data_IF_857481321421
#
_entry.id   IF_857481321421
#
_cell.length_a   1.000
_cell.length_b   1.000
_cell.length_c   1.000
_cell.angle_alpha   90.00
_cell.angle_beta   90.00
_cell.angle_gamma   90.00
#
_symmetry.space_group_name_H-M   'P 1'
#
loop_
_entity.id
_entity.type
_entity.pdbx_description
1 polymer ?
#
# COMPACT_ATOMS: atom_id res chain seq x y z
N UNK A 1 2.00 9.15 20.01
CA UNK A 1 3.10 9.14 19.37
C UNK A 1 4.33 7.93 19.27
N UNK A 2 4.02 7.49 20.70
CA UNK A 2 4.76 5.68 20.46
C UNK A 2 4.36 4.80 19.99
N UNK A 3 2.85 4.41 20.04
CA UNK A 3 1.95 3.74 19.58
C UNK A 3 2.30 3.51 17.82
N UNK A 4 1.94 4.79 17.50
CA UNK A 4 2.03 4.86 15.72
C UNK A 4 3.62 4.84 15.28
N UNK A 5 4.57 5.73 15.89
CA UNK A 5 5.78 5.02 15.69
C UNK A 5 6.26 3.33 15.55
N UNK A 6 5.86 2.73 16.37
CA UNK A 6 5.76 1.49 16.13
C UNK A 6 5.08 0.55 15.17
N UNK A 7 3.35 1.58 14.58
CA UNK A 7 2.95 0.74 13.90
C UNK A 7 3.42 1.15 12.33
N UNK A 8 3.80 2.45 12.01
CA UNK A 8 4.89 2.85 11.02
C UNK A 8 5.99 2.40 10.54
N UNK A 9 6.48 1.98 11.68
CA UNK A 9 8.06 0.99 11.60
C UNK A 9 7.36 -0.89 10.92
N UNK A 10 6.25 -0.88 12.30
CA UNK A 10 5.74 -2.31 10.99
C UNK A 10 5.39 -2.19 9.69
N UNK A 11 4.63 -1.70 9.51
CA UNK A 11 4.09 -1.42 7.99
C UNK A 11 5.69 -1.23 7.21
N UNK A 12 6.50 -0.32 7.42
CA UNK A 12 7.39 -0.63 7.06
C UNK A 12 8.35 -1.56 6.22
N UNK A 13 8.52 -2.47 7.30
CA UNK A 13 9.02 -3.39 7.77
C UNK A 13 8.53 -4.69 6.61
N UNK A 14 7.15 -4.34 7.23
CA UNK A 14 6.36 -5.66 6.15
C UNK A 14 6.12 -5.25 4.32
N UNK A 15 6.57 -3.82 4.49
CA UNK A 15 6.56 -3.43 2.65
C UNK A 15 7.98 -4.20 2.28
N UNK A 16 9.21 -3.95 3.41
CA UNK A 16 10.47 -4.09 2.56
C UNK A 16 10.65 -5.95 2.80
N UNK A 17 9.63 -6.56 3.09
CA UNK A 17 9.25 -8.02 3.36
C UNK A 17 10.10 -8.91 4.75
N UNK A 18 10.58 -8.03 5.25
CA UNK A 18 11.27 -7.98 6.69
C UNK A 18 9.96 -8.68 7.58
N UNK A 19 9.19 -9.60 7.26
CA UNK A 19 7.97 -9.83 8.19
C UNK A 19 7.65 -10.29 10.01
N UNK A 20 9.62 -10.75 10.08
CA UNK A 20 9.84 -11.01 11.66
C UNK A 20 9.77 -9.82 12.25
N UNK A 21 10.70 -8.75 11.68
CA UNK A 21 10.64 -7.49 12.20
C UNK A 21 9.43 -6.53 12.24
N UNK A 22 8.16 -6.60 11.38
CA UNK A 22 7.02 -6.34 10.95
C UNK A 22 6.60 -6.77 12.39
N UNK A 23 6.10 -8.02 12.45
CA UNK A 23 5.47 -8.74 14.03
C UNK A 23 5.36 -7.75 14.90
N UNK A 24 7.12 -7.74 15.40
CA UNK A 24 7.41 -7.41 16.10
C UNK A 24 6.94 -5.76 16.67
N UNK A 25 6.97 -4.95 15.21
CA UNK A 25 6.97 -4.08 15.46
C UNK A 25 5.37 -3.67 16.01
N UNK A 26 4.47 -4.21 15.06
CA UNK A 26 2.93 -4.21 14.75
C UNK A 26 2.61 -4.51 16.57
N UNK A 27 3.67 -5.61 17.25
CA UNK A 27 3.01 -6.02 18.70
C UNK A 27 3.54 -5.17 19.31
N UNK A 28 4.73 -4.43 19.62
CA UNK A 28 4.77 -3.60 20.21
C UNK A 28 3.73 -2.42 20.04
N UNK A 29 3.12 -2.01 18.79
CA UNK A 29 2.14 -0.79 19.00
C UNK A 29 0.44 -1.32 19.36
N UNK A 30 0.56 -1.99 19.66
CA UNK A 30 -0.80 -3.29 20.37
C UNK A 30 -0.61 -2.98 21.78
N UNK A 31 0.38 -3.15 22.26
CA UNK A 31 1.23 -3.54 23.46
C UNK A 31 0.94 -1.85 24.37
N UNK A 32 1.91 -0.80 23.60
CA UNK A 32 1.32 0.41 23.98
C UNK A 32 -0.11 0.85 24.16
N UNK A 33 -0.87 0.79 22.91
CA UNK A 33 -2.21 1.05 23.09
C UNK A 33 -3.02 0.39 24.26
N UNK A 34 -2.93 -1.06 24.28
CA UNK A 34 -3.39 -1.93 25.36
C UNK A 34 -3.32 -1.14 26.97
N UNK A 35 -1.55 -0.62 26.94
CA UNK A 35 -1.12 0.07 28.42
C UNK A 35 -1.88 1.99 28.22
N UNK A 36 -2.52 2.14 27.03
CA UNK A 36 -2.96 3.63 27.12
C UNK A 36 -4.11 3.31 27.96
N UNK A 37 -5.32 2.13 27.02
CA UNK A 37 -6.51 2.09 27.47
C UNK A 37 -6.96 1.38 29.02
N UNK A 38 -5.66 0.77 29.58
CA UNK A 38 -5.56 0.18 30.73
C UNK A 38 -5.80 1.89 31.75
N UNK A 39 -5.46 2.92 31.50
CA UNK A 39 -4.93 3.70 32.49
C UNK A 39 -6.00 4.45 32.00
N UNK A 40 -6.40 5.07 30.40
CA UNK A 40 -7.98 5.54 30.58
C UNK A 40 -9.09 5.07 30.82
N UNK A 41 -9.27 3.51 31.53
CA UNK A 41 -9.80 3.18 32.30
C UNK A 41 -9.92 3.11 33.44
N UNK A 42 -9.09 3.18 33.98
CA UNK A 42 -8.61 3.85 35.75
C UNK A 42 -9.08 5.18 35.89
N UNK A 43 -8.82 5.66 34.90
CA UNK A 43 -8.96 7.49 34.82
C UNK A 43 -10.83 7.05 35.16
N UNK A 44 -11.30 6.52 33.75
CA UNK A 44 -12.88 6.75 34.19
C UNK A 44 -13.23 5.97 35.23
N UNK A 45 -13.04 4.92 36.03
CA UNK A 45 -13.39 4.48 36.97
C UNK A 45 -13.66 5.34 38.68
N UNK A 46 -12.23 6.24 38.33
CA UNK A 46 -12.00 7.39 39.20
C UNK A 46 -13.33 8.37 39.36
N UNK A 47 -13.92 8.38 37.85
CA UNK A 47 -14.52 9.87 37.28
C UNK A 47 -15.87 9.60 38.32
N UNK A 48 -16.63 10.71 38.85
CA UNK A 48 -17.62 10.57 39.56
C UNK A 48 -18.70 11.05 38.67
N UNK A 49 -18.94 10.52 37.63
CA UNK A 49 -20.03 10.26 37.04
C UNK A 49 -19.77 10.40 35.06
N UNK A 50 -20.19 9.65 34.64
CA UNK A 50 -20.64 9.43 33.58
C UNK A 50 -19.66 10.65 31.89
N UNK A 51 -20.21 11.68 32.93
CA UNK A 51 -20.15 13.21 31.71
C UNK A 51 -18.88 13.34 32.50
N UNK A 52 -18.40 13.12 33.30
CA UNK A 52 -17.22 14.02 33.60
C UNK A 52 -15.74 13.99 32.62
N UNK A 53 -15.68 12.87 31.68
CA UNK A 53 -14.76 13.14 30.96
C UNK A 53 -14.81 12.35 29.30
N UNK A 54 -15.63 13.02 28.50
CA UNK A 54 -16.30 12.59 27.29
C UNK A 54 -14.68 12.20 26.55
N UNK A 55 -13.94 13.41 26.55
CA UNK A 55 -12.71 13.10 25.72
C UNK A 55 -11.93 11.55 25.94
N UNK A 56 -11.89 11.35 27.23
CA UNK A 56 -10.97 9.87 27.09
C UNK A 56 -11.73 8.68 26.86
N UNK A 57 -13.53 9.24 27.04
CA UNK A 57 -14.41 7.69 26.30
C UNK A 57 -14.39 7.57 24.82
N UNK A 58 -13.83 8.75 24.28
CA UNK A 58 -13.96 9.27 22.93
C UNK A 58 -12.47 8.19 22.47
N UNK A 59 -11.68 8.80 23.41
CA UNK A 59 -9.75 7.76 23.18
C UNK A 59 -10.32 6.78 22.91
N UNK A 60 -10.93 5.92 24.60
CA UNK A 60 -11.01 4.86 24.67
C UNK A 60 -11.41 4.07 23.04
N UNK A 61 -12.85 4.62 23.09
CA UNK A 61 -13.27 4.28 21.68
C UNK A 61 -12.78 3.93 20.81
N UNK A 62 -12.02 5.08 20.16
CA UNK A 62 -11.34 4.80 18.84
C UNK A 62 -10.17 4.32 19.06
N UNK A 63 -9.46 3.74 20.25
CA UNK A 63 -8.18 3.22 20.32
C UNK A 63 -8.71 1.84 20.25
N UNK A 64 -9.68 1.32 21.20
CA UNK A 64 -10.61 -0.09 20.46
C UNK A 64 -10.89 -0.02 19.64
N UNK A 65 -10.89 0.73 18.49
CA UNK A 65 -11.77 0.41 17.16
C UNK A 65 -10.39 -0.02 16.33
N UNK A 66 -9.45 0.80 16.98
CA UNK A 66 -7.73 0.19 16.16
C UNK A 66 -7.09 -0.82 16.02
N UNK A 67 -7.38 -1.72 17.38
CA UNK A 67 -6.65 -3.01 17.89
C UNK A 67 -6.56 -3.81 16.49
N UNK A 68 -8.44 -4.33 15.80
CA UNK A 68 -8.41 -5.30 15.32
C UNK A 68 -7.70 -4.80 14.09
N UNK A 69 -7.68 -3.05 13.42
CA UNK A 69 -6.99 -3.02 12.51
C UNK A 69 -4.94 -3.50 12.45
N UNK A 70 -4.44 -3.30 13.58
CA UNK A 70 -3.50 -3.47 14.03
C UNK A 70 -3.25 -5.02 14.23
N UNK A 71 -4.08 -5.94 14.57
CA UNK A 71 -4.21 -7.48 14.50
C UNK A 71 -4.12 -8.23 12.78
N UNK A 72 -4.99 -7.37 11.60
CA UNK A 72 -5.07 -7.75 10.78
C UNK A 72 -3.54 -7.54 10.36
N UNK A 73 -2.83 -6.61 10.36
CA UNK A 73 -1.78 -6.22 9.72
C UNK A 73 -0.60 -7.35 10.24
N UNK A 74 -0.74 -7.53 12.02
CA UNK A 74 0.09 -8.74 11.73
C UNK A 74 -0.55 -10.01 11.42
N UNK A 75 -1.38 -10.63 11.11
CA UNK A 75 -1.98 -11.73 9.88
C UNK A 75 -1.40 -11.72 9.15
N UNK A 76 -1.48 -10.52 8.33
CA UNK A 76 -0.78 -10.34 6.78
C UNK A 76 0.38 -10.51 6.75
N UNK A 77 1.23 -9.95 7.97
CA UNK A 77 2.48 -9.96 7.80
C UNK A 77 3.30 -11.25 8.41
N UNK A 78 2.32 -12.16 9.07
CA UNK A 78 2.74 -13.84 9.20
C UNK A 78 2.22 -14.97 8.33
N UNK A 79 1.35 -14.41 7.43
CA UNK A 79 1.13 -14.83 5.62
C UNK A 79 2.33 -14.66 4.68
N UNK A 80 2.69 -13.04 5.47
CA UNK A 80 4.05 -13.18 4.50
C UNK A 80 5.41 -13.82 4.57
N UNK A 81 5.44 -13.97 6.31
CA UNK A 81 6.53 -14.86 6.51
C UNK A 81 6.44 -16.25 6.07
N UNK A 82 5.26 -17.14 6.20
CA UNK A 82 4.83 -18.41 5.96
C UNK A 82 5.28 -18.33 4.66
N UNK A 83 4.60 -17.61 3.51
CA UNK A 83 5.09 -17.85 2.10
C UNK A 83 6.54 -17.75 1.09
N UNK A 84 6.72 -16.42 1.96
CA UNK A 84 8.55 -16.17 1.87
C UNK A 84 9.64 -17.51 2.44
N UNK A 85 9.25 -17.80 3.46
CA UNK A 85 9.48 -19.20 4.12
C UNK A 85 9.41 -20.33 2.71
N UNK A 86 8.59 -20.86 2.48
CA UNK A 86 7.98 -21.78 1.34
C UNK A 86 9.04 -21.78 0.26
N UNK A 87 8.82 -20.72 -0.01
CA UNK A 87 9.32 -20.17 -1.70
C UNK A 87 10.71 -20.59 -1.49
N UNK A 88 11.55 -20.11 -0.57
CA UNK A 88 12.76 -20.22 -0.21
C UNK A 88 13.40 -22.05 0.03
N UNK A 89 12.57 -22.41 0.65
CA UNK A 89 12.28 -24.24 0.73
C UNK A 89 12.48 -24.59 -0.78
N UNK A 90 11.62 -23.96 -1.95
CA UNK A 90 11.16 -24.57 -2.69
C UNK A 90 11.94 -24.46 -3.70
N UNK A 91 13.16 -22.92 -3.92
CA UNK A 91 14.15 -22.94 -3.95
C UNK A 91 15.34 -23.71 -3.80
N UNK A 92 15.41 -23.88 -2.91
CA UNK A 92 16.50 -24.47 -2.26
C UNK A 92 16.71 -26.15 -2.49
N UNK A 93 15.24 -26.90 -2.86
CA UNK A 93 15.25 -27.70 -3.65
C UNK A 93 15.68 -27.99 -4.90
N UNK A 94 15.12 -27.27 -5.85
CA UNK A 94 15.94 -26.96 -7.07
C UNK A 94 17.25 -26.88 -7.24
N UNK A 95 17.95 -26.34 -6.48
CA UNK A 95 19.34 -26.19 -6.24
C UNK A 95 19.93 -27.06 -5.63
N UNK A 96 19.69 -27.97 -4.75
CA UNK A 96 20.00 -28.96 -4.15
C UNK A 96 19.43 -30.13 -4.81
N UNK A 97 18.79 -30.10 -6.16
CA UNK A 97 17.77 -31.17 -6.88
C UNK A 97 18.91 -31.08 -7.90
N UNK A 98 20.15 -32.09 -8.14
CA UNK A 98 20.69 -32.47 -9.29
C UNK A 98 20.68 -32.63 -10.63
N UNK A 99 21.24 -32.12 -11.55
CA UNK A 99 20.78 -32.21 -12.81
C UNK A 99 20.19 -33.52 -14.05
N UNK A 100 19.21 -33.90 -13.59
CA UNK A 100 19.06 -35.12 -14.47
C UNK A 100 17.64 -35.09 -15.10
N UNK A 101 16.89 -34.42 -15.31
CA UNK A 101 15.67 -34.00 -15.87
C UNK A 101 15.66 -33.28 -17.57
N UNK A 102 16.55 -33.16 -17.69
CA UNK A 102 16.52 -33.28 -19.41
C UNK A 102 16.10 -33.97 -19.95
N UNK A 103 14.89 -34.78 -20.40
CA UNK A 103 14.96 -36.07 -21.36
C UNK A 103 15.76 -35.75 -22.25
N UNK A 104 16.68 -36.96 -22.43
CA UNK A 104 17.77 -37.22 -23.36
C UNK A 104 16.92 -37.61 -24.81
N UNK A 105 17.10 -36.61 -25.87
CA UNK A 105 16.20 -36.67 -27.03
C UNK A 105 16.16 -38.62 -27.15
N UNK A 106 14.83 -38.70 -27.59
CA UNK A 106 14.60 -39.84 -28.15
C UNK A 106 13.72 -39.34 -29.54
N UNK A 107 15.07 -39.52 -30.68
CA UNK A 107 14.62 -38.71 -32.11
C UNK A 107 13.66 -40.46 -32.45
N UNK A 108 12.28 -40.46 -32.87
CA UNK A 108 11.88 -41.29 -33.08
C UNK A 108 11.03 -40.56 -34.13
N UNK A 109 12.28 -41.13 -35.41
CA UNK A 109 12.10 -40.87 -37.08
C UNK A 109 10.70 -41.73 -37.38
N UNK A 110 9.53 -41.05 -38.03
CA UNK A 110 9.30 -42.04 -38.85
C UNK A 110 8.09 -40.93 -39.83
N UNK A 111 8.28 -41.10 -40.71
CA UNK A 111 8.42 -40.17 -42.27
C UNK A 111 6.64 -40.75 -42.61
N UNK A 112 5.98 -39.70 -43.08
CA UNK A 112 5.15 -40.14 -44.14
C UNK A 112 3.17 -40.82 -43.99
N UNK A 113 2.47 -40.70 -44.38
CA UNK A 113 1.51 -40.14 -45.69
C UNK A 113 0.08 -39.92 -45.19
N UNK A 114 -0.63 -39.20 -45.77
CA UNK A 114 -1.92 -38.97 -46.67
C UNK A 114 -2.94 -40.11 -46.00
N UNK A 115 -4.56 -39.59 -45.64
CA UNK A 115 -5.75 -39.05 -46.39
C UNK A 115 -6.73 -39.13 -45.89
N UNK A 116 -7.64 -37.95 -46.27
CA UNK A 116 -9.26 -38.31 -46.38
C UNK A 116 -10.16 -37.50 -45.22
N UNK A 117 -10.68 -36.24 -45.71
CA UNK A 117 -11.82 -35.44 -44.89
C UNK A 117 -12.61 -36.67 -44.58
N UNK A 118 -13.29 -35.35 -43.18
CA UNK A 118 -14.89 -35.86 -42.76
C UNK A 118 -14.82 -34.77 -42.19
N UNK A 119 -16.04 -34.02 -42.70
CA UNK A 119 -15.97 -32.35 -42.37
C UNK A 119 -17.04 -32.80 -40.92
N UNK A 120 -17.32 -31.54 -39.99
CA UNK A 120 -17.91 -31.82 -38.73
C UNK A 120 -18.38 -30.08 -38.50
N UNK A 121 -19.13 -29.89 -38.83
CA UNK A 121 -19.94 -28.45 -39.24
C UNK A 121 -19.61 -27.48 -37.79
N UNK A 122 -19.56 -26.59 -37.61
CA UNK A 122 -19.73 -25.19 -37.72
C UNK A 122 -18.78 -23.88 -37.91
N UNK A 123 -19.52 -23.38 -39.05
CA UNK A 123 -18.89 -21.85 -39.78
C UNK A 123 -18.73 -21.09 -38.48
N UNK A 124 -17.74 -20.80 -37.70
CA UNK A 124 -17.30 -19.54 -37.45
C UNK A 124 -15.90 -18.71 -38.56
N UNK A 125 -16.11 -17.86 -39.08
CA UNK A 125 -15.01 -17.48 -40.00
C UNK A 125 -13.91 -17.03 -38.48
N UNK A 126 -12.87 -17.33 -38.53
CA UNK A 126 -11.79 -16.62 -37.68
C UNK A 126 -11.48 -15.67 -38.28
N UNK A 127 -11.83 -14.82 -37.19
CA UNK A 127 -11.83 -13.35 -37.31
C UNK A 127 -11.10 -13.15 -37.77
N UNK A 128 -10.90 -12.48 -38.77
CA UNK A 128 -9.80 -11.44 -39.33
C UNK A 128 -9.36 -10.36 -37.80
N UNK A 129 -8.48 -10.62 -37.54
CA UNK A 129 -7.93 -9.60 -36.42
C UNK A 129 -7.62 -8.43 -36.62
N UNK A 130 -7.33 -7.89 -37.72
CA UNK A 130 -6.61 -6.31 -38.21
C UNK A 130 -7.46 -5.15 -37.29
N UNK A 131 -8.95 -5.62 -36.57
CA UNK A 131 -9.45 -4.18 -35.93
C UNK A 131 -8.51 -4.19 -34.99
N UNK A 132 -7.88 -5.54 -34.48
CA UNK A 132 -6.76 -5.30 -33.29
C UNK A 132 -5.48 -4.55 -33.41
N UNK A 133 -5.50 -4.24 -34.24
CA UNK A 133 -4.39 -3.24 -34.72
C UNK A 133 -4.70 -1.78 -35.22
N UNK A 134 -4.39 -1.68 -34.04
CA UNK A 134 -4.94 0.48 -33.82
C UNK A 134 -4.09 0.90 -34.95
N UNK A 135 -4.52 1.10 -36.32
CA UNK A 135 -3.45 1.68 -36.97
C UNK A 135 -3.04 2.99 -36.87
N UNK A 136 -1.87 3.60 -36.62
CA UNK A 136 -1.39 4.61 -36.08
C UNK A 136 -1.64 5.62 -36.88
N UNK A 137 -2.59 6.63 -36.59
CA UNK A 137 -2.55 7.70 -37.93
C UNK A 137 -1.56 8.95 -37.34
N UNK A 138 -1.16 9.27 -38.57
CA UNK A 138 -0.11 10.71 -38.54
C UNK A 138 -1.00 12.17 -37.94
N UNK A 139 -0.57 12.99 -37.18
CA UNK A 139 -0.59 14.35 -36.76
C UNK A 139 -1.16 15.11 -38.15
N UNK A 140 -2.32 15.76 -38.51
CA UNK A 140 -2.26 16.35 -39.42
C UNK A 140 -3.16 17.48 -38.57
N UNK A 141 -2.93 19.18 -38.61
CA UNK A 141 -3.07 19.89 -38.11
C UNK A 141 -4.41 20.55 -38.19
N UNK A 142 -4.88 21.07 -37.10
CA UNK A 142 -5.37 22.66 -37.22
C UNK A 142 -6.08 23.14 -38.21
N UNK A 143 -7.09 24.08 -38.34
CA UNK A 143 -7.44 25.01 -37.27
C UNK A 143 -9.04 25.44 -36.79
N UNK A 144 -8.83 25.75 -35.62
CA UNK A 144 -10.09 27.10 -35.47
C UNK A 144 -11.54 27.09 -35.71
N UNK A 145 -12.31 26.67 -34.43
CA UNK A 145 -13.50 28.28 -35.01
C UNK A 145 -13.84 27.92 -33.31
N UNK A 146 -14.08 29.35 -32.59
CA UNK A 146 -15.09 30.05 -31.25
C UNK A 146 -16.51 30.20 -31.41
N UNK A 147 -17.16 30.16 -30.97
CA UNK A 147 -18.17 30.48 -30.18
C UNK A 147 -19.12 30.09 -29.16
N UNK A 148 -18.82 31.35 -27.82
CA UNK A 148 -20.06 31.60 -27.34
C UNK A 148 -20.94 30.29 -26.81
N UNK A 149 -21.24 30.28 -25.20
CA UNK A 149 -22.43 31.22 -24.50
C UNK A 149 -22.22 30.84 -22.91
N UNK A 150 -21.94 32.06 -21.82
CA UNK A 150 -22.61 32.35 -21.08
C UNK A 150 -22.54 31.39 -19.49
N UNK A 151 -21.85 32.06 -18.57
CA UNK A 151 -22.60 32.57 -17.20
C UNK A 151 -21.80 33.23 -16.42
N UNK A 152 -21.93 34.27 -15.69
CA UNK A 152 -21.88 35.26 -14.56
C UNK A 152 -20.56 35.51 -13.77
N UNK A 153 -19.96 36.41 -14.02
CA UNK A 153 -19.70 37.55 -13.07
C UNK A 153 -19.49 37.24 -11.39
N UNK A 154 -18.37 37.10 -10.89
CA UNK A 154 -18.33 37.61 -9.28
C UNK A 154 -16.43 38.04 -9.78
N UNK A 155 -16.25 39.02 -9.15
CA UNK A 155 -14.82 39.82 -9.15
C UNK A 155 -14.04 40.13 -8.12
N UNK A 156 -12.88 40.26 -8.29
CA UNK A 156 -11.69 40.98 -7.51
C UNK A 156 -11.48 40.09 -5.79
N UNK A 157 -10.04 40.07 -5.78
CA UNK A 157 -8.86 40.69 -4.96
C UNK A 157 -7.54 40.14 -5.21
N UNK A 158 -6.81 40.54 -6.07
CA UNK A 158 -5.63 41.86 -5.67
C UNK A 158 -4.72 40.88 -5.54
N UNK A 159 -3.32 40.68 -6.28
CA UNK A 159 -2.12 40.53 -5.78
C UNK A 159 -1.50 41.96 -5.82
N UNK A 160 -0.82 42.38 -4.13
CA UNK A 160 0.23 43.44 -4.17
C UNK A 160 1.14 42.80 -2.89
N UNK A 161 2.56 42.80 -3.32
CA UNK A 161 3.80 42.68 -2.50
C UNK A 161 3.63 43.56 -1.02
N UNK A 162 4.38 42.60 -0.64
CA UNK A 162 5.82 43.18 0.43
C UNK A 162 6.08 42.77 1.59
N UNK A 163 7.42 41.99 1.69
CA UNK A 163 8.77 42.87 2.76
C UNK A 163 8.73 41.87 3.84
N UNK A 164 9.99 41.39 3.94
CA UNK A 164 11.12 40.95 5.26
C UNK A 164 10.31 41.41 6.57
N UNK A 165 10.96 39.90 7.66
CA UNK A 165 10.48 39.62 8.46
C UNK A 165 11.95 38.31 9.35
N UNK A 166 12.96 39.36 9.61
CA UNK A 166 14.15 38.47 10.12
C UNK A 166 13.80 38.84 11.42
N UNK A 167 13.98 38.01 12.48
CA UNK A 167 13.41 37.67 14.15
C UNK A 167 14.49 37.19 14.72
N UNK A 168 15.81 38.09 15.35
CA UNK A 168 16.89 37.66 16.22
C UNK A 168 16.21 36.96 17.67
N UNK A 169 16.47 36.10 17.86
CA UNK A 169 16.74 35.50 19.07
C UNK A 169 17.18 35.20 20.02
N UNK A 170 16.93 36.61 20.59
CA UNK A 170 17.75 36.85 22.37
C UNK A 170 18.67 35.42 22.73
N UNK A 171 19.98 35.43 22.82
CA UNK A 171 20.88 34.97 24.22
C UNK A 171 21.14 35.56 25.28
N UNK A 172 20.70 34.66 26.41
CA UNK A 172 20.36 35.12 27.78
C UNK A 172 21.85 35.74 28.09
N UNK A 173 21.89 36.69 29.00
CA UNK A 173 23.27 37.32 29.79
C UNK A 173 23.26 36.38 31.09
N UNK A 174 23.64 35.59 31.23
CA UNK A 174 24.07 35.62 32.89
C UNK A 174 25.09 36.10 33.32
N UNK A 175 24.89 37.15 34.55
CA UNK A 175 24.88 38.15 35.43
C UNK A 175 25.65 37.32 36.82
N UNK A 176 26.84 36.74 36.89
CA UNK A 176 26.95 36.30 38.17
C UNK A 176 28.00 37.33 39.45
N UNK A 177 27.05 37.45 40.29
CA UNK A 177 27.85 37.98 41.32
C UNK A 177 28.49 37.33 42.28
N UNK A 178 29.71 38.21 42.59
CA UNK A 178 30.57 38.01 43.61
C UNK A 178 30.71 39.13 44.60
#
# INVERSE_FOLDING_TARGET
LLAETHYQLGVTYSLNLQYSEAIEALNSSISVIKSRLEKLQGLLDKAEGPECLPEEKKELEELKALLPEIQEKVEDANEGLKTTSSAVEAMKKVLDGNSSAFPSSSVNNDSSSSSAAKGSTTTAPVSDISHLVRKKRKPEESPVKEADVKRVKQDDANEIHHANGDSNGHVNNMEVAT
#
